data_IF_292549818446
#
_entry.id   IF_292549818446
#
_cell.length_a   1.000
_cell.length_b   1.000
_cell.length_c   1.000
_cell.angle_alpha   90.00
_cell.angle_beta   90.00
_cell.angle_gamma   90.00
#
_symmetry.space_group_name_H-M   'P 1'
#
loop_
_entity.id
_entity.type
_entity.pdbx_description
1 polymer ?
#
# COMPACT_ATOMS: atom_id res chain seq x y z
N UNK A 1 -4.52 2.70 -19.67
CA UNK A 1 -5.11 1.21 -19.74
C UNK A 1 -3.30 0.87 -18.56
N UNK A 2 -3.85 0.13 -17.59
CA UNK A 2 -3.08 -0.27 -16.28
C UNK A 2 -2.21 -1.76 -17.41
N UNK A 3 -0.52 -1.52 -17.49
CA UNK A 3 -0.16 -2.70 -18.44
C UNK A 3 0.17 -3.50 -17.18
N UNK A 4 0.27 -4.60 -17.97
CA UNK A 4 0.76 -6.01 -17.12
C UNK A 4 2.22 -4.99 -16.40
N UNK A 5 2.26 -5.04 -15.49
CA UNK A 5 3.52 -4.82 -14.37
C UNK A 5 4.28 -6.51 -14.46
N UNK A 6 5.37 -6.51 -14.31
CA UNK A 6 5.87 -7.63 -14.30
C UNK A 6 7.10 -7.47 -12.65
N UNK A 7 7.49 -7.77 -12.32
CA UNK A 7 7.92 -8.53 -10.98
C UNK A 7 9.46 -6.94 -11.00
N UNK A 8 10.13 -7.03 -11.69
CA UNK A 8 10.93 -6.24 -11.87
C UNK A 8 10.79 -4.47 -12.19
N UNK A 9 9.93 -4.17 -12.04
CA UNK A 9 8.63 -2.78 -12.36
C UNK A 9 8.03 -2.54 -10.84
N UNK A 10 8.14 -3.11 -10.03
CA UNK A 10 7.77 -2.94 -9.14
C UNK A 10 8.87 -2.11 -7.99
N UNK A 11 8.42 -0.55 -7.61
CA UNK A 11 9.54 0.11 -7.35
C UNK A 11 10.41 -0.65 -6.12
N UNK A 12 11.21 0.33 -5.48
CA UNK A 12 11.92 -0.54 -4.18
C UNK A 12 11.50 0.11 -2.52
N UNK A 13 11.05 1.66 -3.31
CA UNK A 13 10.79 2.27 -2.36
C UNK A 13 9.23 2.40 -1.79
N UNK A 14 9.23 2.49 -0.17
CA UNK A 14 8.26 2.15 0.59
C UNK A 14 7.31 3.30 1.04
N UNK A 15 5.84 3.62 0.34
CA UNK A 15 5.24 4.46 0.80
C UNK A 15 4.40 4.70 1.88
N UNK A 16 3.73 3.71 2.39
CA UNK A 16 2.23 3.72 2.80
C UNK A 16 1.99 2.79 4.33
N UNK A 17 3.36 2.24 4.79
CA UNK A 17 3.16 1.05 5.84
C UNK A 17 4.61 2.16 6.91
N UNK A 18 3.84 2.23 8.12
CA UNK A 18 4.80 2.42 9.38
C UNK A 18 5.42 1.03 10.17
N UNK A 19 6.49 0.68 9.99
CA UNK A 19 7.25 -0.45 11.00
C UNK A 19 6.63 -0.75 12.03
N UNK A 20 5.75 -1.71 12.51
CA UNK A 20 4.95 -1.73 13.60
C UNK A 20 3.84 -1.49 13.98
N UNK A 21 3.17 -0.67 12.44
CA UNK A 21 1.75 -0.13 12.83
C UNK A 21 0.62 -1.08 13.08
N UNK A 22 1.24 -2.36 12.41
CA UNK A 22 0.13 -3.56 12.16
C UNK A 22 0.42 -4.99 12.59
N UNK A 23 -0.17 -5.80 13.20
CA UNK A 23 -0.21 -6.98 13.42
C UNK A 23 0.71 -7.58 13.02
N UNK A 24 1.14 -8.71 13.82
CA UNK A 24 2.65 -9.36 13.12
C UNK A 24 1.89 -10.30 11.82
N UNK A 25 2.35 -10.59 10.69
CA UNK A 25 1.69 -11.32 9.62
C UNK A 25 0.43 -10.38 9.30
N UNK A 26 0.03 -9.23 9.21
CA UNK A 26 -0.87 -8.84 9.07
C UNK A 26 -1.26 -8.52 7.39
N UNK A 27 -1.60 -9.58 6.91
CA UNK A 27 -2.21 -9.57 5.75
C UNK A 27 -2.84 -8.18 4.60
N UNK A 28 -3.82 -8.07 5.68
CA UNK A 28 -4.50 -6.59 5.07
C UNK A 28 -3.60 -5.74 4.85
N UNK A 29 -2.81 -4.95 5.89
CA UNK A 29 -1.84 -4.20 5.69
C UNK A 29 -0.81 -4.56 5.00
N UNK A 30 -0.35 -5.71 4.93
CA UNK A 30 0.67 -6.52 3.32
C UNK A 30 0.35 -6.05 1.64
N UNK A 31 -1.46 -6.51 2.09
CA UNK A 31 -2.16 -5.98 0.50
C UNK A 31 -2.40 -4.63 0.49
N UNK A 32 -2.51 -3.80 1.19
CA UNK A 32 -2.55 -2.14 0.85
C UNK A 32 -1.08 -1.38 0.52
N UNK A 33 -0.11 -1.97 1.16
CA UNK A 33 1.63 -1.57 0.81
C UNK A 33 1.45 -2.12 -0.33
N UNK A 34 1.07 -3.37 -1.04
CA UNK A 34 1.55 -4.07 -2.12
C UNK A 34 0.52 -2.76 -3.66
N UNK A 35 -0.79 -2.83 -3.41
CA UNK A 35 -1.54 -1.89 -4.05
C UNK A 35 -0.93 -0.59 -4.04
N UNK A 36 -0.39 0.20 -3.35
CA UNK A 36 -0.45 1.67 -3.52
C UNK A 36 1.46 1.88 -4.11
N UNK A 37 2.05 0.43 -4.12
CA UNK A 37 3.40 -0.02 -4.55
C UNK A 37 3.43 0.10 -6.05
N UNK A 38 1.75 -0.72 -6.55
CA UNK A 38 1.67 -1.15 -8.16
C UNK A 38 1.14 0.24 -8.40
N UNK A 39 0.67 0.88 -7.80
CA UNK A 39 -0.63 2.10 -8.25
C UNK A 39 0.11 3.67 -8.40
N UNK A 40 1.20 4.04 -7.33
CA UNK A 40 2.09 4.79 -7.65
C UNK A 40 1.65 5.73 -6.98
N UNK A 41 2.36 7.02 -6.94
CA UNK A 41 2.00 8.45 -6.39
C UNK A 41 0.48 9.28 -6.37
N UNK A 42 0.26 8.91 -7.83
CA UNK A 42 -1.13 9.65 -8.64
C UNK A 42 -2.58 8.53 -8.29
N UNK A 43 -2.79 8.19 -7.10
CA UNK A 43 -3.70 7.38 -6.12
C UNK A 43 -4.48 8.43 -5.47
N UNK A 44 -5.81 8.21 -5.38
CA UNK A 44 -6.90 8.73 -4.23
C UNK A 44 -7.06 7.34 -3.64
N UNK A 45 -7.05 7.54 -2.29
CA UNK A 45 -7.25 6.16 -1.34
C UNK A 45 -8.50 6.79 -0.98
N UNK A 46 -9.71 6.01 -0.75
CA UNK A 46 -11.22 6.28 -0.37
C UNK A 46 -10.94 5.53 1.35
N UNK A 47 -10.75 6.69 2.07
CA UNK A 47 -10.35 5.74 4.06
C UNK A 47 -12.08 5.75 4.63
N UNK A 48 -12.07 4.09 4.72
CA UNK A 48 -13.16 3.43 5.38
C UNK A 48 -12.45 3.02 6.91
N UNK A 49 -13.26 3.33 8.07
CA UNK A 49 -13.25 3.06 9.46
C UNK A 49 -12.99 1.48 9.10
N UNK A 50 -11.43 0.81 9.16
CA UNK A 50 -11.08 0.15 9.23
C UNK A 50 -9.63 -0.33 9.84
N UNK A 51 -9.20 -1.43 10.35
CA UNK A 51 -8.15 -1.82 10.63
C UNK A 51 -6.71 -1.43 9.50
N UNK A 52 -7.10 -1.56 8.31
CA UNK A 52 -5.94 -1.27 7.26
C UNK A 52 -5.84 0.06 6.96
N UNK A 53 -7.05 1.02 7.47
CA UNK A 53 -7.16 2.31 7.08
C UNK A 53 -6.33 3.12 8.50
N UNK A 54 -6.11 2.55 9.39
CA UNK A 54 -5.80 2.92 10.61
C UNK A 54 -3.76 2.81 10.68
N UNK A 55 -3.49 1.96 9.93
CA UNK A 55 -2.14 1.50 9.82
C UNK A 55 -1.14 1.83 8.57
N UNK A 56 -1.89 2.39 7.50
CA UNK A 56 -1.32 2.47 6.34
C UNK A 56 -1.66 4.33 6.25
N UNK A 57 -0.63 4.46 5.21
CA UNK A 57 -0.96 6.45 5.09
C UNK A 57 -1.25 6.36 3.60
N UNK A 58 -2.39 7.60 3.35
CA UNK A 58 -2.48 7.73 1.75
C UNK A 58 -0.90 8.09 1.33
N UNK A 59 -0.29 7.57 0.09
CA UNK A 59 0.50 8.44 -0.24
C UNK A 59 -0.11 9.62 -0.73
N UNK A 60 0.94 11.01 -0.32
CA UNK A 60 1.32 12.33 -0.53
C UNK A 60 2.77 12.40 -1.07
#
# INVERSE_FOLDING_TARGET
>A
MSERINRAQIPMSEMTITPGSACQGCGAALAARLAFKALGPNVIRHGIPCCPDSVTKTPR
#
